data_IF_676804541274
#
_entry.id   IF_676804541274
#
_cell.length_a   1.000
_cell.length_b   1.000
_cell.length_c   1.000
_cell.angle_alpha   90.00
_cell.angle_beta   90.00
_cell.angle_gamma   90.00
#
_symmetry.space_group_name_H-M   'P 1'
#
loop_
_entity.id
_entity.type
_entity.pdbx_description
1 polymer ?
#
# COMPACT_ATOMS: atom_id res chain seq x y z
N UNK A 1 -23.81 19.98 -12.23
CA UNK A 1 -22.43 19.98 -12.45
C UNK A 1 -21.72 18.97 -11.16
N UNK A 2 -22.14 18.98 -10.27
CA UNK A 2 -21.54 18.33 -8.75
C UNK A 2 -21.51 17.09 -8.95
N UNK A 3 -22.42 16.90 -9.53
CA UNK A 3 -22.32 14.98 -10.36
C UNK A 3 -21.27 14.81 -11.04
N UNK A 4 -20.59 15.53 -12.13
CA UNK A 4 -19.95 15.14 -12.93
C UNK A 4 -17.98 15.12 -12.15
N UNK A 5 -18.30 16.58 -11.21
CA UNK A 5 -16.93 16.30 -10.96
C UNK A 5 -16.90 15.27 -9.87
N UNK A 6 -17.81 14.84 -9.05
CA UNK A 6 -17.42 13.81 -7.76
C UNK A 6 -17.08 12.53 -8.42
N UNK A 7 -17.45 11.85 -9.76
CA UNK A 7 -17.48 10.97 -10.70
C UNK A 7 -15.89 11.25 -11.32
N UNK A 8 -15.74 12.31 -11.59
CA UNK A 8 -13.96 12.23 -11.99
C UNK A 8 -13.39 11.87 -11.11
N UNK A 9 -13.55 12.71 -9.69
CA UNK A 9 -12.92 12.24 -8.40
C UNK A 9 -12.89 10.68 -8.30
N UNK A 10 -14.12 9.87 -8.04
CA UNK A 10 -13.99 8.81 -8.01
C UNK A 10 -13.21 8.22 -9.04
N UNK A 11 -13.06 8.50 -9.85
CA UNK A 11 -12.58 7.12 -11.34
C UNK A 11 -11.05 7.83 -10.82
N UNK A 12 -10.61 9.01 -11.01
CA UNK A 12 -9.48 9.31 -10.78
C UNK A 12 -8.88 8.52 -9.68
N UNK A 13 -9.32 8.77 -8.16
CA UNK A 13 -9.03 8.09 -6.91
C UNK A 13 -8.77 6.32 -7.37
N UNK A 14 -9.59 5.85 -7.60
CA UNK A 14 -9.61 4.39 -8.43
C UNK A 14 -8.53 4.02 -8.89
N UNK A 15 -7.46 4.94 -9.62
CA UNK A 15 -6.91 4.81 -10.80
C UNK A 15 -5.58 4.97 -9.89
N UNK A 16 -5.23 6.01 -8.84
CA UNK A 16 -4.45 6.43 -7.87
C UNK A 16 -4.38 4.90 -7.30
N UNK A 17 -4.90 4.09 -6.81
CA UNK A 17 -4.91 3.00 -6.04
C UNK A 17 -4.47 1.93 -6.88
N UNK A 18 -4.49 1.90 -8.02
CA UNK A 18 -3.98 0.90 -9.00
C UNK A 18 -2.56 1.45 -9.46
N UNK A 19 -2.33 2.41 -9.88
CA UNK A 19 -0.97 2.73 -9.91
C UNK A 19 0.16 2.89 -8.99
N UNK A 20 -0.20 3.08 -7.71
CA UNK A 20 0.18 3.03 -6.30
C UNK A 20 1.03 1.10 -6.26
N UNK A 21 -0.19 0.71 -6.22
CA UNK A 21 -0.42 -0.77 -5.97
C UNK A 21 0.84 -1.37 -7.12
N UNK A 22 0.96 -0.93 -8.43
CA UNK A 22 2.18 -1.40 -9.41
C UNK A 22 3.19 -1.06 -8.94
N UNK A 23 3.04 0.43 -8.25
CA UNK A 23 4.40 1.16 -8.09
C UNK A 23 5.18 0.35 -7.35
N UNK A 24 4.35 -0.95 -6.18
CA UNK A 24 5.14 -1.29 -5.30
C UNK A 24 5.64 -2.73 -5.69
N UNK A 25 5.05 -3.23 -6.95
CA UNK A 25 5.74 -4.00 -7.70
C UNK A 25 7.58 -4.50 -7.60
N UNK A 26 7.93 -3.06 -8.60
CA UNK A 26 9.51 -3.35 -8.48
C UNK A 26 10.38 -3.82 -7.22
N UNK A 27 9.93 -2.58 -6.40
CA UNK A 27 10.31 -2.93 -4.77
C UNK A 27 10.20 -4.55 -3.91
N UNK A 28 8.96 -4.97 -4.48
CA UNK A 28 8.67 -6.48 -4.01
C UNK A 28 9.61 -7.73 -5.08
N UNK A 29 9.30 -7.42 -5.94
CA UNK A 29 10.50 -8.07 -7.01
C UNK A 29 12.01 -7.78 -6.85
N UNK A 30 12.47 -6.89 -6.48
CA UNK A 30 13.69 -7.04 -5.86
C UNK A 30 14.30 -7.30 -4.50
N UNK A 31 13.11 -6.96 -3.59
CA UNK A 31 13.34 -7.84 -2.32
C UNK A 31 13.42 -9.24 -2.24
N UNK A 32 12.27 -10.05 -3.15
CA UNK A 32 11.90 -11.28 -3.72
C UNK A 32 12.60 -11.86 -4.39
N UNK A 33 13.02 -11.49 -5.59
CA UNK A 33 13.86 -12.19 -6.37
C UNK A 33 15.53 -12.19 -6.45
N UNK A 34 15.55 -10.85 -6.42
CA UNK A 34 17.23 -9.96 -6.30
C UNK A 34 18.04 -10.09 -4.79
N UNK A 35 17.25 -10.40 -4.33
CA UNK A 35 17.80 -10.52 -2.57
C UNK A 35 18.21 -9.06 -2.44
N UNK A 36 17.92 -8.28 -2.84
CA UNK A 36 18.65 -6.84 -2.85
C UNK A 36 17.59 -5.99 -1.62
N UNK A 37 18.38 -5.62 -0.75
CA UNK A 37 17.73 -4.87 0.19
C UNK A 37 17.41 -3.35 -0.36
N UNK A 38 16.28 -3.09 -1.47
CA UNK A 38 15.80 -1.47 -1.80
C UNK A 38 14.79 -1.04 -0.55
N UNK A 39 14.62 -1.57 0.23
CA UNK A 39 13.36 -1.25 1.21
C UNK A 39 14.61 -0.79 2.55
N UNK A 40 13.90 0.45 3.21
CA UNK A 40 14.61 0.43 4.15
C UNK A 40 13.24 0.07 5.36
N UNK A 41 13.68 -0.67 6.21
CA UNK A 41 13.21 -1.34 7.05
C UNK A 41 12.31 -0.34 8.76
N UNK A 42 13.07 0.66 8.66
CA UNK A 42 12.95 1.76 9.99
C UNK A 42 11.61 2.15 9.07
N UNK A 43 12.16 3.03 8.00
CA UNK A 43 10.62 3.12 6.91
C UNK A 43 9.52 2.84 7.30
N UNK A 44 9.68 1.05 6.44
CA UNK A 44 8.48 1.02 6.26
C UNK A 44 7.54 -0.16 7.47
N UNK A 45 8.22 -0.13 8.80
CA UNK A 45 7.81 -0.01 9.86
C UNK A 45 6.98 1.07 10.47
N UNK A 46 7.32 2.33 9.96
CA UNK A 46 6.24 2.98 10.14
C UNK A 46 5.17 3.63 8.80
N UNK A 47 5.39 2.75 7.87
CA UNK A 47 4.38 2.96 6.65
C UNK A 47 3.56 2.12 6.54
N UNK A 48 3.86 0.60 7.51
CA UNK A 48 2.59 -0.11 7.76
C UNK A 48 2.01 -0.05 9.08
N UNK A 49 2.68 0.88 9.79
CA UNK A 49 1.86 0.86 10.94
C UNK A 49 0.89 2.25 10.66
N UNK A 50 1.16 3.24 9.52
CA UNK A 50 0.04 4.11 9.61
C UNK A 50 -0.95 3.79 8.48
N UNK A 51 -0.26 2.78 7.52
CA UNK A 51 -1.21 2.31 6.15
C UNK A 51 -2.51 1.23 7.03
N UNK A 52 -2.00 0.85 8.34
CA UNK A 52 -2.66 -0.51 9.07
C UNK A 52 -3.79 0.81 9.88
N UNK A 53 -3.40 1.69 10.54
CA UNK A 53 -4.05 2.51 10.86
C UNK A 53 -5.39 3.65 10.07
N UNK A 54 -4.74 3.62 9.00
CA UNK A 54 -5.77 4.23 7.59
C UNK A 54 -6.97 3.08 7.24
N UNK A 55 -6.37 1.79 7.03
CA UNK A 55 -7.74 0.77 6.74
C UNK A 55 -8.54 0.40 7.72
N UNK A 56 -7.84 0.65 8.83
CA UNK A 56 -8.75 0.47 9.81
C UNK A 56 -9.82 1.18 9.78
N UNK A 57 -9.26 3.16 9.85
CA UNK A 57 -10.31 3.76 9.97
C UNK A 57 -11.31 3.69 8.35
N UNK A 58 -10.71 3.40 7.60
CA UNK A 58 -11.70 3.26 6.71
C UNK A 58 -13.08 2.02 6.85
N UNK A 59 -12.29 0.79 6.98
CA UNK A 59 -13.14 -0.52 7.30
C UNK A 59 -14.21 -0.36 8.76
N UNK A 60 -13.86 0.29 9.50
CA UNK A 60 -14.54 0.17 11.29
C UNK A 60 -15.44 1.76 10.96
N UNK A 61 -14.93 2.69 10.46
CA UNK A 61 -15.55 4.05 10.46
C UNK A 61 -16.25 4.51 9.27
N UNK A 62 -15.61 4.56 8.03
CA UNK A 62 -16.61 5.36 6.85
C UNK A 62 -16.92 4.46 5.85
N UNK A 63 -16.50 2.78 6.04
CA UNK A 63 -17.18 1.79 5.90
C UNK A 63 -17.50 2.32 4.19
N UNK A 64 -16.48 3.00 3.31
CA UNK A 64 -16.53 2.95 1.81
C UNK A 64 -15.93 1.66 1.28
N UNK A 65 -16.49 0.86 0.23
CA UNK A 65 -15.44 0.28 -0.25
C UNK A 65 -14.50 0.58 -1.21
N UNK A 66 -14.67 1.29 -1.91
CA UNK A 66 -13.14 1.64 -2.51
C UNK A 66 -11.99 2.32 -1.68
N UNK A 67 -12.62 3.19 -0.85
CA UNK A 67 -11.47 3.48 0.19
C UNK A 67 -10.56 2.14 0.92
N UNK A 68 -11.64 1.38 1.25
CA UNK A 68 -11.03 0.10 1.82
C UNK A 68 -10.61 -0.79 1.03
N UNK A 69 -10.65 -1.04 -0.17
CA UNK A 69 -9.92 -1.61 -1.00
C UNK A 69 -8.82 -0.80 -1.34
N UNK A 70 -8.81 0.30 -1.78
CA UNK A 70 -7.24 1.18 -2.12
C UNK A 70 -6.34 1.47 -0.47
N UNK A 71 -6.99 1.17 0.63
CA UNK A 71 -6.16 1.82 1.59
C UNK A 71 -5.99 0.13 1.70
N UNK A 72 -6.42 -0.77 2.27
CA UNK A 72 -6.48 -2.44 2.41
C UNK A 72 -5.19 -2.90 1.42
N UNK A 73 -5.09 -2.34 0.19
CA UNK A 73 -4.29 -2.82 -0.65
C UNK A 73 -3.07 -1.76 -0.66
N UNK A 74 -2.91 -0.89 -0.41
CA UNK A 74 -1.82 -0.18 0.28
C UNK A 74 -0.89 -0.28 1.53
N UNK A 75 -1.91 -0.84 2.38
CA UNK A 75 -1.11 -1.71 3.81
C UNK A 75 -0.89 -3.17 3.23
N UNK A 76 -1.09 -3.67 2.50
CA UNK A 76 -1.27 -4.81 1.95
C UNK A 76 0.49 -4.88 1.55
N UNK A 77 0.06 -4.09 0.77
CA UNK A 77 1.79 -4.25 0.11
C UNK A 77 3.08 -3.72 1.07
N UNK A 78 2.76 -2.66 1.68
CA UNK A 78 3.75 -2.14 2.88
C UNK A 78 4.15 -3.67 3.92
N UNK A 79 3.22 -4.19 4.07
CA UNK A 79 3.28 -5.01 5.39
C UNK A 79 3.92 -6.47 4.31
N UNK A 80 4.01 -6.62 3.20
CA UNK A 80 4.77 -7.49 2.58
C UNK A 80 6.14 -6.81 2.22
N UNK A 81 6.31 -5.20 1.59
CA UNK A 81 7.74 -5.14 1.91
C UNK A 81 8.44 -5.47 3.40
N UNK A 82 7.38 -4.63 4.50
CA UNK A 82 8.37 -5.03 5.45
C UNK A 82 8.74 -6.11 5.73
N UNK A 83 7.68 -7.56 5.76
CA UNK A 83 7.92 -9.10 6.23
C UNK A 83 9.87 -8.86 5.70
N UNK A 84 9.13 -9.14 3.97
CA UNK A 84 10.71 -9.41 2.84
C UNK A 84 11.89 -8.53 3.42
N UNK A 85 11.39 -7.18 3.62
CA UNK A 85 13.00 -7.06 4.10
C UNK A 85 13.80 -7.63 5.13
N UNK A 86 12.88 -7.64 6.37
CA UNK A 86 13.24 -8.43 7.56
C UNK A 86 13.55 -9.83 6.78
N UNK A 87 13.02 -11.11 6.47
CA UNK A 87 13.39 -12.06 6.05
C UNK A 87 14.58 -12.01 5.37
N UNK A 88 14.93 -11.24 4.71
CA UNK A 88 16.15 -10.66 3.81
C UNK A 88 17.31 -9.94 4.93
N UNK A 89 17.18 -9.63 6.00
CA UNK A 89 18.58 -9.56 6.85
C UNK A 89 18.54 -11.00 7.79
N UNK A 90 17.61 -11.65 8.13
CA UNK A 90 17.74 -12.52 8.68
C UNK A 90 18.42 -13.64 7.62
N UNK A 91 18.24 -13.66 6.53
CA UNK A 91 18.86 -15.00 5.99
C UNK A 91 20.49 -14.19 5.70
N UNK A 92 21.29 -13.16 5.86
CA UNK A 92 22.15 -12.79 5.44
C UNK A 92 23.17 -13.32 6.68
#
# INVERSE_FOLDING_TARGET
MVNLLLQILIFAYASVGIIATIGYIPTIKDLWFHKKMSANISSYIIWTFCSAITFLYALLIISDLLLEIVTGLNFACCAIILILSILLVYRK
#
